data_IF_570652152405
#
_entry.id   IF_570652152405
#
_cell.length_a   1.000
_cell.length_b   1.000
_cell.length_c   1.000
_cell.angle_alpha   90.00
_cell.angle_beta   90.00
_cell.angle_gamma   90.00
#
_symmetry.space_group_name_H-M   'P 1'
#
loop_
_entity.id
_entity.type
_entity.pdbx_description
1 polymer ?
#
# COMPACT_ATOMS: atom_id res chain seq x y z
N UNK A 1 15.82 -1.49 -9.74
CA UNK A 1 14.61 -2.09 -10.05
C UNK A 1 13.75 -2.07 -8.81
N UNK A 2 13.24 -1.06 -8.25
CA UNK A 2 12.23 -0.80 -7.14
C UNK A 2 11.23 -1.70 -7.71
N UNK A 3 10.48 -2.71 -6.30
CA UNK A 3 9.42 -3.29 -6.60
C UNK A 3 8.45 -2.76 -5.87
N UNK A 4 7.67 -2.51 -6.22
CA UNK A 4 6.00 -1.48 -6.16
C UNK A 4 5.72 -2.07 -5.29
N UNK A 5 5.10 -1.38 -4.12
CA UNK A 5 4.17 -2.01 -3.07
C UNK A 5 3.23 -2.77 -3.96
N UNK A 6 2.51 -2.26 -4.65
CA UNK A 6 1.89 -3.23 -5.49
C UNK A 6 2.00 -3.80 -6.95
N UNK A 7 3.14 -3.96 -6.98
CA UNK A 7 3.67 -4.42 -8.98
C UNK A 7 3.79 -5.67 -8.59
N UNK A 8 2.98 -6.15 -9.74
CA UNK A 8 2.95 -7.69 -9.85
C UNK A 8 4.09 -8.60 -9.91
N UNK A 9 4.08 -9.28 -8.68
CA UNK A 9 5.47 -10.24 -9.14
C UNK A 9 4.70 -10.70 -10.47
N UNK A 10 5.93 -11.23 -11.23
CA UNK A 10 6.07 -12.05 -12.63
C UNK A 10 5.27 -13.22 -12.00
N UNK A 11 4.21 -13.39 -12.28
CA UNK A 11 3.25 -15.00 -12.47
C UNK A 11 3.51 -15.73 -12.93
N UNK A 12 3.97 -16.96 -12.84
CA UNK A 12 4.84 -18.41 -13.63
C UNK A 12 3.04 -18.40 -14.47
N UNK A 13 3.89 -18.93 -15.77
CA UNK A 13 2.61 -19.99 -16.64
C UNK A 13 2.52 -21.08 -16.06
N UNK A 14 1.58 -21.84 -16.69
CA UNK A 14 1.14 -23.44 -15.79
C UNK A 14 2.39 -23.99 -16.69
N UNK A 15 2.74 -24.02 -17.89
CA UNK A 15 3.27 -24.83 -18.75
C UNK A 15 4.62 -25.32 -17.74
N UNK A 16 5.59 -23.74 -17.56
CA UNK A 16 6.97 -23.73 -16.54
C UNK A 16 6.78 -23.90 -15.70
N UNK A 17 5.93 -24.20 -14.69
CA UNK A 17 5.74 -24.55 -13.36
C UNK A 17 5.47 -26.59 -13.47
N UNK A 18 4.99 -26.92 -14.24
CA UNK A 18 4.41 -28.59 -14.27
C UNK A 18 5.61 -28.88 -15.17
N UNK A 19 7.33 -28.02 -15.09
CA UNK A 19 8.20 -28.97 -15.69
C UNK A 19 9.11 -29.15 -14.30
N UNK A 20 8.78 -28.45 -13.16
CA UNK A 20 9.68 -28.33 -12.16
C UNK A 20 9.24 -29.34 -10.71
N UNK A 21 7.77 -30.20 -11.41
CA UNK A 21 7.02 -30.85 -10.22
C UNK A 21 7.37 -32.09 -10.50
N UNK A 22 7.17 -33.06 -9.09
CA UNK A 22 7.74 -34.20 -8.81
C UNK A 22 6.81 -34.89 -10.06
N UNK A 23 7.18 -35.89 -10.35
CA UNK A 23 6.38 -37.26 -10.97
C UNK A 23 5.15 -37.16 -10.52
N UNK A 24 5.56 -37.95 -9.11
CA UNK A 24 4.43 -38.01 -7.90
C UNK A 24 3.24 -37.19 -7.88
N UNK A 25 3.43 -35.96 -7.42
CA UNK A 25 2.69 -34.79 -7.64
C UNK A 25 2.20 -34.78 -8.79
N UNK A 26 2.72 -34.70 -9.94
CA UNK A 26 1.95 -34.62 -11.05
C UNK A 26 0.68 -35.43 -11.23
N UNK A 27 1.18 -37.26 -10.82
CA UNK A 27 0.04 -37.97 -10.84
C UNK A 27 -0.79 -37.49 -10.16
N UNK A 28 -0.94 -37.18 -8.88
CA UNK A 28 -1.52 -36.47 -7.73
C UNK A 28 -2.54 -35.53 -8.16
N UNK A 29 -1.72 -34.49 -8.87
CA UNK A 29 -2.66 -33.82 -9.92
C UNK A 29 -3.73 -33.91 -10.75
N UNK A 30 -3.04 -34.73 -11.57
CA UNK A 30 -3.84 -35.66 -12.74
C UNK A 30 -5.13 -36.55 -12.27
N UNK A 31 -4.72 -36.90 -11.25
CA UNK A 31 -5.61 -38.25 -10.60
C UNK A 31 -7.36 -36.81 -9.77
N UNK A 32 -6.76 -35.39 -8.85
CA UNK A 32 -7.87 -34.96 -8.76
C UNK A 32 -8.43 -34.38 -9.65
N UNK A 33 -7.89 -33.95 -10.64
CA UNK A 33 -8.54 -33.36 -12.23
C UNK A 33 -9.29 -34.02 -12.36
N UNK A 34 -9.57 -35.44 -12.64
CA UNK A 34 -10.77 -36.94 -13.03
C UNK A 34 -10.07 -37.01 -14.04
N UNK A 35 -8.84 -37.60 -14.04
CA UNK A 35 -8.33 -38.34 -15.05
C UNK A 35 -7.71 -39.39 -14.42
N UNK A 36 -8.48 -40.44 -14.75
CA UNK A 36 -8.70 -41.84 -14.58
C UNK A 36 -7.78 -42.90 -15.23
N UNK A 37 -6.77 -43.71 -15.13
CA UNK A 37 -6.06 -44.46 -16.20
C UNK A 37 -4.63 -44.76 -15.82
N UNK A 38 -4.17 -46.00 -15.61
CA UNK A 38 -2.58 -46.42 -15.55
C UNK A 38 -1.94 -45.54 -15.65
N UNK A 39 -0.25 -45.29 -14.79
CA UNK A 39 0.95 -44.62 -14.71
C UNK A 39 1.08 -43.67 -16.11
N UNK A 40 0.67 -42.35 -16.31
CA UNK A 40 1.34 -41.54 -17.50
C UNK A 40 2.45 -41.47 -17.12
N UNK A 41 3.50 -41.20 -18.30
CA UNK A 41 4.74 -40.59 -18.55
C UNK A 41 4.64 -39.02 -17.85
N UNK A 42 5.95 -38.52 -17.66
CA UNK A 42 5.74 -37.56 -17.45
C UNK A 42 5.73 -36.68 -18.20
N UNK A 43 5.77 -36.50 -19.49
CA UNK A 43 5.93 -36.11 -21.19
C UNK A 43 3.81 -35.42 -20.86
N UNK A 44 3.45 -36.98 -21.25
CA UNK A 44 1.75 -37.02 -21.05
C UNK A 44 0.95 -36.35 -19.97
N UNK A 45 1.48 -36.23 -18.65
CA UNK A 45 0.79 -35.27 -17.61
C UNK A 45 1.02 -33.94 -18.01
N UNK A 46 2.02 -34.12 -18.33
CA UNK A 46 2.48 -32.00 -18.74
C UNK A 46 1.82 -31.30 -19.70
N UNK A 47 1.16 -32.50 -20.76
CA UNK A 47 0.38 -31.94 -21.77
C UNK A 47 -1.29 -32.11 -21.54
N UNK A 48 -1.17 -33.23 -20.67
CA UNK A 48 -3.16 -33.39 -20.81
C UNK A 48 -3.53 -32.46 -19.28
N UNK A 49 -2.72 -32.12 -17.96
CA UNK A 49 -3.07 -31.17 -16.52
C UNK A 49 -3.54 -29.39 -17.68
N UNK A 50 -3.06 -28.99 -18.51
CA UNK A 50 -2.91 -27.91 -19.04
C UNK A 50 -4.76 -27.89 -19.36
N UNK A 51 -4.42 -29.26 -20.38
CA UNK A 51 -5.83 -28.97 -21.13
C UNK A 51 -7.17 -29.21 -20.46
N UNK A 52 -7.20 -29.12 -19.14
CA UNK A 52 -7.86 -29.22 -18.18
C UNK A 52 -8.12 -27.39 -17.08
N UNK A 53 -7.08 -27.20 -17.45
CA UNK A 53 -6.84 -26.09 -16.21
C UNK A 53 -6.57 -24.96 -16.99
N UNK A 54 -6.61 -24.72 -18.23
CA UNK A 54 -6.78 -23.97 -19.14
C UNK A 54 -8.43 -23.58 -19.47
N UNK A 55 -9.16 -24.51 -19.91
CA UNK A 55 -10.74 -24.05 -19.92
C UNK A 55 -11.27 -23.63 -18.33
N UNK A 56 -11.50 -22.49 -18.65
CA UNK A 56 -12.08 -21.26 -17.78
C UNK A 56 -13.23 -21.37 -17.37
N UNK A 57 -13.96 -22.31 -17.84
CA UNK A 57 -15.78 -22.79 -17.44
C UNK A 57 -15.38 -24.36 -16.43
N UNK A 58 -14.51 -25.03 -16.73
CA UNK A 58 -14.02 -26.27 -16.17
C UNK A 58 -13.41 -25.79 -14.56
N UNK A 59 -12.37 -24.82 -14.60
CA UNK A 59 -11.58 -23.90 -13.58
C UNK A 59 -12.98 -23.21 -12.87
N UNK A 60 -13.50 -22.44 -12.96
CA UNK A 60 -14.31 -21.70 -11.96
C UNK A 60 -15.44 -22.64 -11.75
N UNK A 61 -16.13 -23.46 -12.19
CA UNK A 61 -16.86 -24.89 -11.35
C UNK A 61 -15.70 -25.98 -10.57
N UNK A 62 -14.91 -26.28 -10.87
CA UNK A 62 -13.52 -26.88 -10.19
C UNK A 62 -13.43 -25.76 -8.91
N UNK A 63 -13.24 -24.72 -9.10
CA UNK A 63 -12.69 -23.86 -7.98
C UNK A 63 -14.25 -23.45 -6.92
N UNK A 64 -15.00 -23.44 -7.52
CA UNK A 64 -16.74 -23.12 -6.92
C UNK A 64 -17.53 -24.56 -6.19
N UNK A 65 -16.62 -25.29 -6.46
CA UNK A 65 -16.90 -26.98 -6.08
C UNK A 65 -15.49 -26.77 -4.56
N UNK A 66 -15.04 -26.07 -4.70
CA UNK A 66 -14.26 -26.48 -3.31
C UNK A 66 -14.89 -26.36 -1.91
N UNK A 67 -14.35 -26.77 -0.69
CA UNK A 67 -15.08 -26.79 0.18
C UNK A 67 -14.33 -25.38 0.91
N UNK A 68 -15.70 -24.73 2.02
CA UNK A 68 -14.94 -23.95 2.36
C UNK A 68 -14.02 -23.28 2.79
N UNK A 69 -13.79 -23.86 3.20
CA UNK A 69 -12.35 -23.86 4.15
C UNK A 69 -11.20 -23.47 2.86
N UNK A 70 -10.92 -24.33 1.69
CA UNK A 70 -9.96 -24.19 0.91
C UNK A 70 -10.11 -23.45 -0.05
N UNK A 71 -11.60 -22.86 -0.18
CA UNK A 71 -12.01 -21.86 -1.12
C UNK A 71 -11.36 -20.67 0.09
N UNK A 72 -11.47 -20.59 1.12
CA UNK A 72 -11.01 -18.84 2.07
C UNK A 72 -9.34 -19.07 1.75
N UNK A 73 -8.81 -20.75 2.11
CA UNK A 73 -7.18 -20.46 1.57
C UNK A 73 -7.22 -20.00 0.19
N UNK A 74 -7.75 -20.66 -0.41
CA UNK A 74 -7.03 -20.16 -2.29
C UNK A 74 -7.17 -18.56 -1.86
N UNK A 75 -8.35 -18.09 -1.60
CA UNK A 75 -8.61 -16.67 -1.70
C UNK A 75 -7.41 -15.92 -0.74
N UNK A 76 -7.22 -16.16 0.40
CA UNK A 76 -5.83 -16.08 0.97
C UNK A 76 -4.46 -16.30 0.30
N UNK A 77 -4.37 -16.87 -0.20
CA UNK A 77 -3.10 -17.38 -1.21
C UNK A 77 -3.10 -16.04 -2.19
N UNK A 78 -4.39 -16.12 -2.98
CA UNK A 78 -4.29 -15.26 -3.82
C UNK A 78 -4.09 -13.36 -3.67
N UNK A 79 -4.18 -12.97 -2.32
CA UNK A 79 -4.15 -11.89 -2.04
C UNK A 79 -2.85 -11.63 -1.89
N UNK A 80 -2.08 -12.54 -0.90
CA UNK A 80 -1.20 -12.90 -0.77
C UNK A 80 0.33 -12.79 -1.04
N UNK A 81 -0.13 -13.65 -2.60
CA UNK A 81 0.77 -13.85 -3.71
C UNK A 81 1.49 -12.19 -4.40
N UNK A 82 0.38 -11.65 -4.66
CA UNK A 82 0.11 -10.64 -5.77
C UNK A 82 0.91 -9.27 -4.14
N UNK A 83 0.77 -9.00 -3.31
CA UNK A 83 0.74 -8.36 -2.21
C UNK A 83 1.99 -8.54 -1.45
N UNK A 84 2.15 -9.71 -0.70
CA UNK A 84 2.92 -10.31 0.62
C UNK A 84 3.67 -11.59 0.51
N UNK A 85 4.33 -11.70 -0.93
CA UNK A 85 4.74 -12.52 -1.12
C UNK A 85 6.04 -13.57 -0.20
N UNK A 86 6.58 -12.66 0.58
CA UNK A 86 7.67 -12.69 1.86
C UNK A 86 6.85 -13.87 2.67
N UNK A 87 5.73 -13.33 3.26
CA UNK A 87 4.84 -13.82 4.25
C UNK A 87 3.72 -14.88 3.99
N UNK A 88 3.59 -15.61 2.69
CA UNK A 88 3.32 -16.92 2.63
C UNK A 88 3.97 -18.11 3.27
N UNK A 89 4.66 -18.01 3.35
CA UNK A 89 5.72 -18.57 4.34
C UNK A 89 5.20 -19.11 5.66
N UNK A 90 4.64 -18.07 6.39
CA UNK A 90 3.98 -17.80 7.74
C UNK A 90 2.68 -18.65 7.18
N UNK A 91 1.92 -18.02 6.13
CA UNK A 91 0.58 -18.26 5.85
C UNK A 91 0.36 -20.25 5.54
N UNK A 92 1.32 -20.45 5.20
CA UNK A 92 1.41 -22.14 4.79
C UNK A 92 1.89 -22.74 6.10
N UNK A 93 2.72 -22.32 7.19
CA UNK A 93 3.01 -22.88 8.61
C UNK A 93 1.54 -22.62 8.69
N UNK A 94 0.56 -21.76 8.90
CA UNK A 94 -0.84 -22.23 10.03
C UNK A 94 -1.78 -22.54 9.15
N UNK A 95 -1.70 -22.90 7.90
CA UNK A 95 -2.52 -23.09 6.91
C UNK A 95 -2.42 -24.76 5.99
N UNK A 96 -1.63 -25.30 7.15
CA UNK A 96 -0.14 -26.39 6.21
C UNK A 96 -1.11 -27.37 5.11
N UNK A 97 -2.39 -27.81 6.02
CA UNK A 97 -3.47 -29.03 5.61
C UNK A 97 -3.90 -28.44 4.37
N UNK A 98 -4.37 -27.43 4.42
CA UNK A 98 -5.47 -26.42 2.80
C UNK A 98 -4.47 -26.37 2.16
N UNK A 99 -3.19 -25.55 1.98
CA UNK A 99 -2.37 -25.49 1.34
C UNK A 99 -1.53 -26.80 0.57
N UNK A 100 -1.28 -27.83 0.91
CA UNK A 100 -1.22 -29.49 0.13
C UNK A 100 -2.74 -29.77 -0.31
N UNK A 101 -3.90 -29.15 0.26
CA UNK A 101 -4.56 -29.93 -0.86
C UNK A 101 -4.97 -28.94 -1.76
N UNK A 102 -5.32 -27.44 -1.73
CA UNK A 102 -4.52 -27.08 -3.00
C UNK A 102 -3.96 -26.97 -4.19
N UNK A 103 -2.41 -27.35 -3.54
CA UNK A 103 -1.45 -27.96 -4.51
C UNK A 103 -1.82 -29.25 -4.97
N UNK A 104 -1.68 -30.35 -3.96
CA UNK A 104 -2.68 -31.76 -4.96
C UNK A 104 -3.74 -31.42 -5.70
N UNK A 105 -4.64 -30.29 -5.43
CA UNK A 105 -5.72 -30.09 -6.65
C UNK A 105 -5.41 -29.14 -7.97
N UNK A 106 -3.85 -28.56 -8.10
CA UNK A 106 -3.24 -28.90 -8.98
C UNK A 106 -3.61 -27.01 -9.21
N UNK A 107 -4.06 -26.38 -8.42
CA UNK A 107 -4.06 -24.73 -8.30
C UNK A 107 -2.98 -23.82 -8.02
N UNK A 108 -2.34 -24.43 -6.41
CA UNK A 108 -0.61 -23.78 -6.71
C UNK A 108 0.13 -24.72 -6.51
N UNK A 109 1.47 -24.16 -6.60
CA UNK A 109 2.64 -25.18 -7.13
C UNK A 109 3.53 -24.51 -6.37
N UNK A 110 4.70 -25.38 -5.90
CA UNK A 110 5.98 -25.74 -5.27
C UNK A 110 6.94 -25.02 -6.27
N UNK A 111 7.88 -24.03 -6.63
CA UNK A 111 9.00 -24.27 -7.01
C UNK A 111 10.32 -23.90 -6.20
N UNK A 112 11.01 -25.60 -5.98
CA UNK A 112 12.14 -25.81 -5.54
C UNK A 112 13.01 -24.88 -5.40
N UNK A 113 13.54 -24.19 -6.87
CA UNK A 113 14.73 -23.70 -6.57
C UNK A 113 14.56 -21.65 -5.62
N UNK A 114 13.31 -21.38 -5.87
CA UNK A 114 12.64 -20.41 -4.71
C UNK A 114 12.41 -20.70 -3.79
N UNK A 115 12.03 -22.02 -3.43
CA UNK A 115 11.49 -22.39 -1.94
C UNK A 115 9.88 -21.64 -2.13
N UNK A 116 9.11 -21.35 -3.46
CA UNK A 116 8.09 -20.31 -2.95
C UNK A 116 7.18 -21.29 -3.74
N UNK A 117 6.05 -20.45 -2.88
CA UNK A 117 4.24 -21.23 -4.01
C UNK A 117 3.70 -20.37 -4.78
N UNK A 118 3.14 -20.80 -5.92
CA UNK A 118 2.75 -19.84 -6.93
C UNK A 118 1.45 -20.47 -7.45
N UNK A 119 0.23 -18.92 -7.20
CA UNK A 119 -0.86 -19.81 -8.33
C UNK A 119 -0.09 -19.26 -9.50
N UNK A 120 -0.84 -20.36 -10.70
CA UNK A 120 -0.68 -20.11 -12.45
C UNK A 120 -1.51 -18.98 -12.53
N UNK A 121 -1.17 -17.99 -13.52
CA UNK A 121 -1.95 -17.05 -14.25
C UNK A 121 -2.96 -17.45 -14.59
N UNK A 122 -3.25 -18.47 -15.34
CA UNK A 122 -4.43 -19.27 -16.16
C UNK A 122 -5.69 -19.52 -14.76
N UNK A 123 -5.05 -19.38 -13.62
CA UNK A 123 -5.47 -19.65 -12.31
C UNK A 123 -6.11 -18.46 -11.33
N UNK A 124 -5.14 -17.71 -11.80
CA UNK A 124 -5.77 -16.17 -11.12
C UNK A 124 -6.56 -15.59 -11.60
N UNK A 125 -6.70 -15.10 -13.55
CA UNK A 125 -8.02 -14.88 -13.59
C UNK A 125 -9.42 -15.38 -13.60
N UNK A 126 -9.71 -17.23 -13.07
CA UNK A 126 -10.58 -17.54 -12.67
C UNK A 126 -10.99 -17.38 -11.52
N UNK A 127 -9.82 -16.97 -10.30
CA UNK A 127 -10.67 -16.62 -8.96
C UNK A 127 -10.83 -15.17 -8.87
N UNK A 128 -10.22 -14.62 -9.75
CA UNK A 128 -10.43 -12.73 -9.43
C UNK A 128 -11.96 -12.80 -10.03
N UNK A 129 -12.61 -13.76 -10.76
CA UNK A 129 -14.48 -13.45 -10.91
C UNK A 129 -14.67 -13.91 -9.39
N UNK A 130 -14.39 -15.12 -8.71
CA UNK A 130 -15.13 -15.40 -7.21
C UNK A 130 -14.54 -14.23 -6.51
N UNK A 131 -13.58 -13.49 -6.46
CA UNK A 131 -13.07 -12.41 -5.00
C UNK A 131 -14.29 -11.11 -5.49
N UNK A 132 -14.54 -11.45 -6.84
CA UNK A 132 -15.45 -9.81 -7.20
C UNK A 132 -17.03 -10.20 -6.39
N UNK A 133 -17.17 -11.57 -6.28
CA UNK A 133 -18.95 -11.72 -5.85
C UNK A 133 -18.55 -11.21 -4.59
N UNK A 134 -17.54 -11.55 -3.69
CA UNK A 134 -17.79 -11.21 -1.80
C UNK A 134 -17.66 -10.04 -1.99
N UNK A 135 -16.80 -8.92 -2.70
CA UNK A 135 -16.80 -7.34 -3.09
C UNK A 135 -18.50 -7.53 -3.50
N UNK A 136 -18.91 -7.34 -4.45
CA UNK A 136 -20.19 -7.00 -4.64
C UNK A 136 -21.16 -7.03 -3.34
N UNK A 137 -21.67 -8.00 -2.30
CA UNK A 137 -22.12 -8.02 -1.26
C UNK A 137 -21.70 -7.23 -0.46
N UNK A 138 -20.34 -6.19 -0.66
CA UNK A 138 -20.31 -5.39 0.04
C UNK A 138 -20.11 -3.89 -0.32
N UNK A 139 -20.11 -3.99 -1.62
CA UNK A 139 -20.36 -2.86 -2.25
C UNK A 139 -21.92 -1.98 -2.64
N UNK A 140 -21.42 -0.78 -2.73
CA UNK A 140 -22.83 0.45 -2.74
C UNK A 140 -22.84 1.04 -4.24
N UNK A 141 -24.27 1.03 -4.68
CA UNK A 141 -24.36 1.40 -5.91
C UNK A 141 -24.68 2.65 -5.82
N UNK A 142 -25.05 3.54 -4.87
CA UNK A 142 -25.14 4.85 -5.12
C UNK A 142 -23.63 5.53 -4.62
N UNK A 143 -23.61 6.93 -5.11
CA UNK A 143 -22.59 7.94 -5.31
C UNK A 143 -23.32 8.96 -4.39
N UNK A 144 -22.89 9.58 -3.36
CA UNK A 144 -23.13 10.43 -2.37
C UNK A 144 -22.72 10.44 -1.30
N UNK A 145 -22.40 11.40 -0.42
CA UNK A 145 -22.05 11.98 0.64
C UNK A 145 -19.89 12.66 0.31
N UNK A 146 -19.72 13.16 1.63
CA UNK A 146 -18.54 14.20 1.79
C UNK A 146 -17.38 13.04 1.58
N UNK A 147 -16.37 13.20 0.26
CA UNK A 147 -15.64 12.87 0.49
C UNK A 147 -14.62 13.57 1.43
N UNK A 148 -13.39 13.14 1.96
CA UNK A 148 -12.34 12.98 2.54
C UNK A 148 -11.38 12.18 1.90
N UNK A 149 -10.47 12.99 1.45
CA UNK A 149 -9.46 12.40 0.67
C UNK A 149 -7.64 13.13 0.96
N UNK A 150 -6.58 12.62 1.04
CA UNK A 150 -5.96 13.34 1.91
C UNK A 150 -5.03 13.52 0.65
N UNK A 151 -5.02 13.28 -0.43
CA UNK A 151 -4.22 12.98 -1.60
C UNK A 151 -2.94 13.07 -1.02
N UNK A 152 -2.18 14.14 -1.83
CA UNK A 152 -0.27 13.85 -1.38
C UNK A 152 -0.40 14.43 0.15
N UNK A 153 -1.00 14.88 1.04
CA UNK A 153 -0.33 15.34 2.00
C UNK A 153 0.53 15.02 2.95
N UNK A 154 1.12 12.92 3.21
CA UNK A 154 1.88 12.53 3.51
C UNK A 154 3.06 13.16 2.60
N UNK A 155 3.63 13.02 1.36
CA UNK A 155 4.45 13.88 0.81
C UNK A 155 4.64 15.28 1.16
N UNK A 156 3.65 15.47 1.33
CA UNK A 156 3.72 17.17 1.39
C UNK A 156 4.25 17.67 3.14
N UNK A 157 4.17 17.03 4.11
CA UNK A 157 4.40 16.64 5.15
C UNK A 157 6.30 15.77 5.13
N UNK A 158 6.69 14.72 4.76
CA UNK A 158 7.54 14.27 4.40
C UNK A 158 8.46 15.57 3.76
N UNK A 159 8.24 16.20 2.72
CA UNK A 159 8.65 17.60 2.51
C UNK A 159 8.98 18.70 3.47
N UNK A 160 7.90 19.02 3.85
CA UNK A 160 8.11 19.72 5.26
C UNK A 160 9.48 19.42 6.05
N UNK A 161 9.55 18.65 6.58
CA UNK A 161 10.24 18.13 7.29
C UNK A 161 11.70 17.83 7.09
N UNK A 162 11.78 17.16 5.44
CA UNK A 162 13.40 17.49 5.34
C UNK A 162 13.34 19.02 4.68
N UNK A 163 12.77 20.07 4.36
CA UNK A 163 13.37 21.03 4.28
C UNK A 163 13.58 21.68 5.73
N UNK A 164 12.84 21.80 6.78
CA UNK A 164 12.90 22.46 8.03
C UNK A 164 14.33 21.45 8.53
N UNK A 165 14.45 20.66 8.46
CA UNK A 165 15.97 19.82 8.32
C UNK A 165 17.01 20.38 8.07
N UNK A 166 16.97 20.40 6.17
CA UNK A 166 17.87 21.07 5.72
C UNK A 166 18.23 22.53 6.11
N UNK A 167 17.10 23.63 6.84
CA UNK A 167 17.74 24.69 6.99
C UNK A 167 18.36 24.73 8.29
N UNK A 168 18.24 23.83 9.64
CA UNK A 168 18.62 23.43 10.63
C UNK A 168 17.75 23.88 11.74
N UNK A 169 16.64 23.89 11.14
CA UNK A 169 15.49 23.90 12.62
C UNK A 169 15.07 23.54 13.33
N UNK A 170 15.56 22.12 12.73
CA UNK A 170 15.39 20.80 13.49
C UNK A 170 16.61 19.98 14.60
N UNK A 171 16.10 20.06 16.00
CA UNK A 171 17.23 19.37 16.35
C UNK A 171 17.26 17.94 16.78
N UNK A 172 18.05 17.55 17.06
CA UNK A 172 17.84 16.09 17.76
C UNK A 172 18.84 15.53 19.20
N UNK A 173 17.87 15.23 19.92
CA UNK A 173 17.94 14.28 21.12
C UNK A 173 19.13 13.57 20.54
N UNK A 174 20.46 12.99 21.80
CA UNK A 174 21.14 11.86 21.74
C UNK A 174 20.48 10.38 21.68
N UNK A 175 19.32 10.29 21.58
CA UNK A 175 18.64 8.83 21.16
C UNK A 175 18.23 8.92 20.26
N UNK A 176 18.27 9.80 19.18
CA UNK A 176 18.05 10.48 17.48
C UNK A 176 16.70 10.82 17.60
N UNK A 177 15.81 10.99 18.73
CA UNK A 177 14.48 11.15 18.27
C UNK A 177 14.23 13.53 18.45
N UNK A 178 13.79 13.69 17.39
CA UNK A 178 13.65 15.46 17.69
C UNK A 178 13.39 15.87 18.99
N UNK A 179 13.79 16.76 19.47
CA UNK A 179 13.32 17.90 20.71
C UNK A 179 12.16 18.26 20.88
N UNK A 180 11.71 18.33 21.58
CA UNK A 180 10.11 18.64 21.93
C UNK A 180 9.85 20.05 21.62
N UNK A 181 10.73 21.12 21.85
CA UNK A 181 10.24 22.36 21.00
C UNK A 181 10.91 22.44 19.41
N UNK A 182 11.48 21.07 18.73
CA UNK A 182 11.37 20.90 17.47
C UNK A 182 9.87 20.10 17.06
N UNK A 183 9.45 19.40 17.15
CA UNK A 183 8.26 18.52 17.62
C UNK A 183 7.10 19.73 17.32
N UNK A 184 6.98 20.50 18.44
CA UNK A 184 5.98 21.85 18.72
C UNK A 184 6.07 22.46 17.05
N UNK A 185 7.29 23.11 17.34
CA UNK A 185 7.17 24.14 15.68
C UNK A 185 6.45 23.01 14.62
N UNK A 186 7.44 22.40 14.05
CA UNK A 186 6.84 20.73 13.29
C UNK A 186 5.47 20.94 13.30
N UNK A 187 4.72 20.17 14.24
CA UNK A 187 3.42 20.05 13.80
C UNK A 187 2.47 20.80 13.95
N UNK A 188 2.86 22.45 14.06
CA UNK A 188 2.26 23.13 13.68
C UNK A 188 1.93 24.33 11.68
N UNK A 189 3.31 22.99 11.39
CA UNK A 189 3.35 23.44 9.88
C UNK A 189 2.81 21.72 9.06
N UNK A 190 2.46 20.53 9.89
CA UNK A 190 1.81 19.77 8.99
C UNK A 190 0.54 19.56 8.68
N UNK A 191 -0.04 18.93 7.21
CA UNK A 191 -1.05 19.27 6.94
C UNK A 191 -2.09 17.89 7.92
N UNK A 192 -2.41 18.37 9.16
CA UNK A 192 -3.29 17.38 9.81
C UNK A 192 -4.63 17.34 9.78
N UNK A 193 -4.73 16.58 9.30
CA UNK A 193 -6.29 16.25 8.68
C UNK A 193 -7.48 16.37 10.46
N UNK A 194 -8.50 17.33 9.89
CA UNK A 194 -9.73 17.20 10.78
C UNK A 194 -10.54 15.98 10.80
N UNK A 195 -10.43 15.56 11.97
CA UNK A 195 -10.97 14.47 12.28
C UNK A 195 -11.47 12.82 12.01
N UNK A 196 -11.83 12.37 12.77
CA UNK A 196 -12.73 10.72 12.31
C UNK A 196 -12.15 9.38 12.52
N UNK A 197 -10.62 9.56 12.08
CA UNK A 197 -10.21 7.97 11.87
C UNK A 197 -9.12 7.38 13.20
N UNK A 198 -9.17 6.77 13.96
CA UNK A 198 -7.80 6.72 14.78
C UNK A 198 -6.70 5.90 14.46
N UNK A 199 -5.73 6.19 14.12
CA UNK A 199 -4.33 5.96 13.56
C UNK A 199 -2.96 6.66 14.74
N UNK A 200 -2.79 6.08 15.47
CA UNK A 200 -1.13 6.15 16.06
C UNK A 200 -0.36 7.01 14.67
N UNK A 201 -0.20 7.75 13.87
CA UNK A 201 0.47 8.17 12.88
C UNK A 201 -0.30 9.44 12.76
N UNK A 202 -1.38 9.79 12.92
CA UNK A 202 -1.93 11.36 13.30
C UNK A 202 -1.37 11.79 14.54
N UNK A 203 -0.73 10.94 15.40
CA UNK A 203 0.04 12.05 16.44
C UNK A 203 0.80 12.73 15.79
N UNK A 204 1.00 14.11 15.96
CA UNK A 204 2.10 14.69 15.40
C UNK A 204 3.76 13.89 15.68
N UNK A 205 4.16 13.75 16.82
CA UNK A 205 5.63 13.28 17.26
C UNK A 205 5.93 12.09 17.02
N UNK A 206 4.54 11.29 16.65
CA UNK A 206 4.93 10.02 16.40
C UNK A 206 5.01 9.72 14.62
N UNK A 207 4.37 10.69 13.94
CA UNK A 207 4.70 10.87 12.38
C UNK A 207 5.82 11.67 12.05
N UNK A 208 6.38 13.09 12.74
CA UNK A 208 7.83 13.36 12.58
C UNK A 208 8.90 12.41 12.97
N UNK A 209 8.40 11.55 13.82
CA UNK A 209 9.68 10.37 14.27
C UNK A 209 9.43 9.52 12.99
N UNK A 210 8.47 8.82 12.53
CA UNK A 210 8.16 8.14 11.67
C UNK A 210 8.79 8.93 10.11
N UNK A 211 8.96 10.37 9.82
CA UNK A 211 9.53 11.16 8.45
C UNK A 211 11.30 11.05 8.87
N UNK A 212 11.34 11.38 10.15
CA UNK A 212 13.11 11.68 10.29
C UNK A 212 13.50 10.24 10.31
N UNK A 213 12.98 9.09 10.44
CA UNK A 213 13.70 7.95 10.62
C UNK A 213 13.68 7.73 8.61
N UNK A 214 13.02 7.62 8.23
CA UNK A 214 11.92 7.53 6.55
C UNK A 214 13.81 8.05 6.22
N UNK A 215 13.72 9.66 6.29
CA UNK A 215 14.38 10.73 5.73
C UNK A 215 16.29 10.27 5.78
N UNK A 216 15.96 9.35 6.85
CA UNK A 216 17.55 9.13 7.53
C UNK A 216 18.24 7.84 6.98
N UNK A 217 17.14 6.91 6.56
CA UNK A 217 17.52 5.41 6.27
C UNK A 217 17.44 5.56 4.49
N UNK A 218 16.77 6.55 3.78
CA UNK A 218 17.33 6.74 2.80
C UNK A 218 18.05 7.81 2.61
N UNK A 219 19.09 8.26 3.43
CA UNK A 219 20.28 8.62 3.28
C UNK A 219 20.36 10.34 2.98
N UNK A 220 18.81 10.77 3.38
CA UNK A 220 18.60 12.29 2.76
C UNK A 220 18.55 13.01 4.19
N UNK A 221 18.96 12.61 4.94
CA UNK A 221 19.67 13.38 6.32
C UNK A 221 20.78 12.11 7.10
N UNK A 222 21.88 13.44 7.58
CA UNK A 222 22.76 12.21 8.65
C UNK A 222 22.41 13.60 9.64
N UNK A 223 23.42 12.44 10.90
CA UNK A 223 23.55 13.49 12.21
C UNK A 223 25.14 13.47 11.72
N UNK A 224 24.96 15.50 12.20
CA UNK A 224 26.13 16.11 12.21
C UNK A 224 26.86 16.39 13.77
N UNK A 225 27.56 15.86 14.48
CA UNK A 225 27.84 15.53 15.47
C UNK A 225 26.99 15.27 16.39
N UNK A 226 26.93 15.66 17.73
CA UNK A 226 25.84 15.50 18.67
C UNK A 226 24.75 15.58 18.53
N UNK A 227 24.01 16.78 17.98
CA UNK A 227 22.39 17.39 17.98
C UNK A 227 22.15 18.07 16.33
N UNK A 228 22.94 18.26 15.32
CA UNK A 228 22.80 18.76 14.30
C UNK A 228 21.98 17.71 13.01
N UNK A 229 21.44 18.10 12.85
CA UNK A 229 21.28 17.21 11.24
C UNK A 229 21.91 17.65 10.17
N UNK A 230 22.85 17.16 9.31
CA UNK A 230 23.11 17.81 7.86
C UNK A 230 22.33 16.95 6.53
N UNK A 231 22.56 17.47 5.64
CA UNK A 231 22.04 17.41 4.45
C UNK A 231 22.39 17.71 2.90
N UNK A 232 23.46 16.65 2.75
CA UNK A 232 24.09 16.96 0.70
C UNK A 232 23.71 17.20 0.27
N UNK A 233 22.11 16.19 0.20
CA UNK A 233 21.09 16.23 -0.92
C UNK A 233 20.54 17.76 -1.21
N UNK A 234 20.33 17.80 -2.97
CA UNK A 234 19.56 19.02 -3.43
C UNK A 234 18.40 18.66 -3.39
N UNK A 235 17.37 19.46 -2.67
CA UNK A 235 16.36 19.24 -2.55
C UNK A 235 15.36 19.38 -3.47
N UNK A 236 15.63 20.20 -4.63
CA UNK A 236 15.29 20.15 -5.86
C UNK A 236 15.53 19.06 -6.78
N UNK A 237 16.70 18.59 -6.72
CA UNK A 237 16.50 17.59 -7.59
C UNK A 237 16.07 16.13 -6.94
N UNK A 238 15.82 15.95 -5.51
CA UNK A 238 14.79 15.55 -4.91
C UNK A 238 13.69 15.10 -5.19
N UNK A 239 13.27 16.65 -5.25
CA UNK A 239 11.68 17.38 -5.65
C UNK A 239 10.92 16.83 -7.19
N UNK A 240 12.32 16.27 -7.99
CA UNK A 240 11.81 16.18 -9.73
C UNK A 240 11.60 14.59 -9.79
N UNK A 241 11.67 13.69 -8.81
CA UNK A 241 11.29 12.70 -8.65
C UNK A 241 9.81 12.23 -9.18
N UNK A 242 9.49 11.21 -9.67
CA UNK A 242 7.98 10.77 -10.04
C UNK A 242 7.27 10.98 -8.60
N UNK A 243 5.97 11.66 -7.74
CA UNK A 243 5.23 11.55 -6.95
C UNK A 243 4.86 10.30 -6.44
N UNK A 244 4.65 9.39 -7.34
CA UNK A 244 3.95 7.97 -7.11
C UNK A 244 4.96 7.26 -6.71
N UNK A 245 6.17 7.42 -7.02
CA UNK A 245 7.67 6.61 -6.62
C UNK A 245 7.85 6.93 -5.48
N UNK A 246 7.37 7.78 -5.02
CA UNK A 246 8.09 8.89 -3.78
C UNK A 246 6.77 7.60 -2.66
N UNK A 247 5.50 8.24 -2.62
CA UNK A 247 4.41 8.13 -2.51
C UNK A 247 4.91 6.46 -2.27
N UNK A 248 5.12 5.74 -2.76
CA UNK A 248 5.39 3.84 -2.67
C UNK A 248 6.60 3.48 -1.71
N UNK A 249 7.34 4.65 -1.98
CA UNK A 249 8.67 4.33 -1.59
C UNK A 249 8.42 4.67 0.06
N UNK A 250 7.31 5.87 0.18
CA UNK A 250 7.28 5.78 1.63
C UNK A 250 6.72 5.13 2.75
N UNK A 251 5.10 5.02 1.80
CA UNK A 251 4.77 3.64 2.04
C UNK A 251 4.76 2.38 2.78
N UNK A 252 5.68 2.47 1.67
CA UNK A 252 6.28 0.71 1.90
C UNK A 252 7.74 0.78 3.06
N UNK A 253 7.97 2.20 3.51
CA UNK A 253 8.27 1.97 4.58
C UNK A 253 7.76 2.02 5.84
N UNK A 254 6.99 2.56 5.55
CA UNK A 254 6.03 2.47 6.98
C UNK A 254 5.26 1.37 7.11
N UNK A 255 4.65 0.71 6.16
CA UNK A 255 3.80 -0.56 6.88
C UNK A 255 5.47 -2.00 6.81
N UNK A 256 6.48 -1.77 6.17
CA UNK A 256 7.00 -2.65 6.40
C UNK A 256 8.11 -2.75 7.29
N UNK A 257 8.71 -1.98 7.35
CA UNK A 257 9.78 -1.18 8.05
C UNK A 257 9.96 -0.55 9.61
N UNK A 258 9.14 0.66 9.53
CA UNK A 258 8.74 1.44 10.84
C UNK A 258 7.98 0.78 11.70
N UNK A 259 7.17 0.61 11.28
CA UNK A 259 5.93 -0.52 12.00
C UNK A 259 5.19 -1.79 11.85
N UNK A 260 6.35 -2.41 12.08
CA UNK A 260 6.85 -3.92 11.48
C UNK A 260 5.13 -5.02 12.22
N UNK A 261 4.90 -4.37 13.61
CA UNK A 261 3.59 -5.27 14.38
C UNK A 261 2.37 -5.32 13.48
N UNK A 262 1.86 -7.11 13.76
CA UNK A 262 0.54 -7.34 12.91
C UNK A 262 0.89 -7.16 11.36
N UNK A 263 2.00 -7.69 10.91
CA UNK A 263 2.16 -7.91 9.46
C UNK A 263 0.95 -8.99 8.87
N UNK A 264 0.72 -9.90 9.03
CA UNK A 264 0.00 -10.21 8.55
C UNK A 264 -1.53 -9.80 8.46
N UNK A 265 -2.30 -9.44 9.71
CA UNK A 265 -3.28 -8.45 9.44
C UNK A 265 -3.49 -6.97 8.09
N UNK A 266 -2.17 -6.45 8.36
CA UNK A 266 -2.06 -5.28 7.80
C UNK A 266 -1.46 -5.60 6.09
N UNK A 267 -0.76 -6.88 5.60
CA UNK A 267 -0.47 -7.49 4.85
C UNK A 267 -2.52 -8.06 3.81
N UNK A 268 -3.03 -8.53 4.21
CA UNK A 268 -4.46 -8.81 4.01
C UNK A 268 -5.35 -7.69 3.87
N UNK A 269 -5.08 -7.09 5.07
CA UNK A 269 -5.84 -5.55 4.77
C UNK A 269 -5.73 -4.66 3.43
N UNK A 270 -4.51 -4.18 3.19
CA UNK A 270 -3.99 -3.75 2.01
C UNK A 270 -4.18 -4.85 0.76
N UNK A 271 -3.88 -6.06 1.18
CA UNK A 271 -4.23 -7.16 -0.39
C UNK A 271 -5.94 -6.86 -0.56
N UNK A 272 -6.81 -6.79 -0.04
CA UNK A 272 -7.83 -6.76 0.42
C UNK A 272 -8.29 -5.04 -0.73
N UNK A 273 -7.96 -4.41 -0.11
CA UNK A 273 -7.80 -2.97 -1.16
C UNK A 273 -7.20 -2.93 -2.20
N UNK A 274 -6.22 -3.83 -2.55
CA UNK A 274 -5.95 -4.05 -4.33
C UNK A 274 -6.69 -5.09 -4.88
N UNK A 275 -7.88 -5.97 -4.21
CA UNK A 275 -8.86 -6.52 -4.90
C UNK A 275 -9.97 -5.63 -4.79
N UNK A 276 -10.36 -4.70 -4.31
CA UNK A 276 -10.88 -3.72 -4.56
C UNK A 276 -10.99 -2.47 -5.67
N UNK A 277 -9.64 -2.73 -5.85
CA UNK A 277 -9.15 -1.67 -6.96
C UNK A 277 -9.50 -2.61 -8.48
N UNK A 278 -9.58 -3.34 -8.22
CA UNK A 278 -9.65 -4.58 -9.25
C UNK A 278 -11.08 -4.72 -9.75
N UNK A 279 -11.82 -4.79 -8.71
CA UNK A 279 -13.17 -4.60 -8.45
C UNK A 279 -13.76 -3.42 -9.03
N UNK A 280 -14.56 -3.22 -10.08
CA UNK A 280 -15.20 -2.01 -11.19
C UNK A 280 -14.62 -0.56 -10.08
N UNK A 281 -13.38 -0.22 -10.87
CA UNK A 281 -12.82 1.20 -10.11
C UNK A 281 -13.66 1.91 -9.09
N UNK A 282 -14.41 2.30 -9.50
CA UNK A 282 -15.55 3.79 -8.95
C UNK A 282 -16.09 3.06 -7.75
N UNK A 283 -16.09 1.79 -7.47
CA UNK A 283 -16.80 1.64 -6.41
C UNK A 283 -16.46 1.84 -4.75
N UNK A 284 -17.75 2.12 -4.31
CA UNK A 284 -17.63 2.54 -2.80
C UNK A 284 -17.93 1.04 -2.14
N UNK A 285 -17.55 1.14 -0.76
CA UNK A 285 -18.03 -0.37 0.02
C UNK A 285 -18.26 0.20 1.62
N UNK A 286 -19.41 -0.57 2.05
CA UNK A 286 -19.83 -0.19 2.88
C UNK A 286 -18.37 -0.78 4.21
N UNK A 287 -17.78 0.54 4.97
CA UNK A 287 -16.74 0.54 6.05
C UNK A 287 -16.94 -0.40 7.11
N UNK A 288 -17.92 -0.80 7.56
CA UNK A 288 -17.91 -1.83 8.80
C UNK A 288 -18.25 -3.11 8.18
N UNK A 289 -18.72 -3.37 7.15
CA UNK A 289 -18.77 -4.68 6.21
C UNK A 289 -17.49 -4.85 5.88
N UNK A 290 -16.51 -4.19 5.40
CA UNK A 290 -15.18 -4.03 4.92
C UNK A 290 -14.72 -4.43 6.10
N UNK A 291 -14.84 -4.30 7.12
CA UNK A 291 -13.87 -4.36 8.10
C UNK A 291 -14.46 -5.75 8.65
N UNK A 292 -15.54 -6.33 8.63
CA UNK A 292 -15.77 -7.58 9.56
C UNK A 292 -15.03 -8.24 8.60
N UNK A 293 -15.53 -8.16 6.54
CA UNK A 293 -15.08 -8.72 6.21
C UNK A 293 -13.79 -9.65 6.03
N UNK A 294 -12.53 -8.51 6.69
CA UNK A 294 -11.46 -8.75 6.78
C UNK A 294 -11.05 -9.41 7.97
N UNK A 295 -11.74 -9.26 8.99
CA UNK A 295 -11.37 -9.57 10.20
C UNK A 295 -12.07 -11.32 10.11
N UNK A 296 -12.85 -11.54 9.82
CA UNK A 296 -13.28 -13.04 9.65
C UNK A 296 -12.57 -14.08 8.56
N UNK A 297 -11.55 -13.10 7.42
CA UNK A 297 -10.65 -13.69 6.98
C UNK A 297 -9.17 -13.73 7.38
N UNK A 298 -9.01 -13.10 8.43
CA UNK A 298 -7.81 -13.06 8.54
C UNK A 298 -7.85 -13.83 10.31
N UNK A 299 -8.72 -14.11 10.73
CA UNK A 299 -9.30 -15.07 12.11
C UNK A 299 -9.02 -16.56 11.49
N UNK A 300 -9.00 -16.74 10.14
CA UNK A 300 -8.27 -18.36 9.79
C UNK A 300 -7.16 -18.90 9.25
N UNK A 301 -6.51 -17.23 9.85
CA UNK A 301 -4.58 -17.90 10.27
C UNK A 301 -4.36 -16.99 11.48
N UNK A 302 -4.69 -16.15 11.65
CA UNK A 302 -4.26 -15.42 12.90
C UNK A 302 -5.65 -14.72 13.73
N UNK A 303 -5.52 -15.94 15.08
CA UNK A 303 -7.03 -16.02 16.32
C UNK A 303 -6.91 -14.76 17.12
N UNK A 304 -5.71 -13.76 17.29
CA UNK A 304 -5.76 -12.55 18.20
C UNK A 304 -5.85 -11.36 17.13
N UNK A 305 -6.61 -10.96 16.44
CA UNK A 305 -6.70 -10.44 15.42
C UNK A 305 -7.85 -9.01 16.18
N UNK A 306 -7.55 -7.86 16.13
CA UNK A 306 -8.09 -6.27 16.62
C UNK A 306 -8.71 -5.83 15.43
N UNK A 307 -10.11 -5.88 15.69
CA UNK A 307 -11.03 -4.83 14.73
C UNK A 307 -9.95 -3.32 14.44
N UNK A 308 -9.23 -2.42 16.02
CA UNK A 308 -8.48 -1.89 15.54
C UNK A 308 -7.07 -1.59 15.07
N UNK A 309 -6.56 -2.93 14.97
CA UNK A 309 -5.11 -2.93 13.96
C UNK A 309 -5.70 -2.50 12.47
N UNK A 310 -7.19 -3.48 12.04
CA UNK A 310 -7.56 -2.95 10.66
C UNK A 310 -8.11 -1.67 10.37
N UNK A 311 -8.69 -1.50 11.21
CA UNK A 311 -8.85 0.59 11.13
C UNK A 311 -8.08 1.57 11.36
N UNK A 312 -6.79 0.91 12.02
CA UNK A 312 -5.68 1.68 11.71
C UNK A 312 -4.83 1.66 10.40
N UNK A 313 -5.00 0.56 10.19
CA UNK A 313 -3.89 0.21 8.78
C UNK A 313 -4.99 0.65 7.28
N UNK A 314 -5.97 0.63 7.51
CA UNK A 314 -7.53 1.66 6.66
C UNK A 314 -7.08 3.27 6.95
N UNK A 315 -7.08 3.37 7.83
CA UNK A 315 -6.67 5.37 8.59
C UNK A 315 -5.76 5.71 7.82
N UNK A 316 -4.88 4.84 7.82
CA UNK A 316 -2.97 4.96 7.37
C UNK A 316 -3.14 5.04 5.88
N UNK A 317 -3.90 4.08 5.44
CA UNK A 317 -4.04 4.12 3.92
C UNK A 317 -4.35 5.34 3.08
N UNK A 318 -5.31 5.69 4.00
CA UNK A 318 -6.05 7.15 3.74
C UNK A 318 -5.16 8.14 3.52
N UNK A 319 -4.25 8.78 4.87
CA UNK A 319 -3.45 9.25 4.96
C UNK A 319 -2.49 9.53 4.00
N UNK A 320 -2.23 8.42 3.42
CA UNK A 320 -1.49 8.21 2.08
C UNK A 320 -1.50 8.26 0.77
N UNK A 321 -3.37 9.29 0.95
CA UNK A 321 -4.39 9.20 0.29
C UNK A 321 -4.21 7.71 -0.90
N UNK A 322 -4.26 6.89 -0.32
CA UNK A 322 -4.82 5.33 -1.29
C UNK A 322 -6.37 5.41 -1.17
N UNK A 323 -6.65 5.76 -0.08
CA UNK A 323 -8.02 5.32 0.53
C UNK A 323 -8.95 6.94 -0.01
N UNK A 324 -10.07 6.86 -0.16
CA UNK A 324 -10.98 8.10 0.40
C UNK A 324 -11.97 7.78 1.36
N UNK A 325 -12.37 8.18 2.44
CA UNK A 325 -13.29 8.00 3.24
C UNK A 325 -14.74 8.88 2.45
N UNK A 326 -15.97 8.38 2.74
CA UNK A 326 -17.37 8.93 2.50
C UNK A 326 -18.12 9.06 3.23
N UNK A 327 -18.33 10.19 3.94
CA UNK A 327 -19.05 10.65 4.91
C UNK A 327 -20.63 10.78 4.48
N UNK A 328 -21.71 9.61 5.17
CA UNK A 328 -22.89 9.76 4.43
C UNK A 328 -24.10 10.24 5.72
N UNK A 329 -25.15 11.17 5.29
CA UNK A 329 -25.51 11.58 6.99
C UNK A 329 -26.56 10.46 7.32
N UNK A 330 -26.74 9.91 8.82
CA UNK A 330 -26.77 9.32 9.21
C UNK A 330 -26.89 7.87 9.13
N UNK A 331 -25.45 7.37 8.37
CA UNK A 331 -25.14 6.27 8.46
C UNK A 331 -23.55 5.41 8.99
N UNK A 332 -23.54 4.20 8.96
CA UNK A 332 -22.08 3.76 8.95
C UNK A 332 -21.49 4.96 7.45
N UNK A 333 -20.17 5.37 7.60
CA UNK A 333 -19.23 5.95 6.77
C UNK A 333 -18.65 4.81 5.09
N UNK A 334 -18.45 5.09 4.34
CA UNK A 334 -17.75 4.44 3.22
C UNK A 334 -16.82 4.64 2.67
N UNK A 335 -15.68 3.49 2.00
CA UNK A 335 -14.31 3.46 1.85
C UNK A 335 -14.46 3.14 0.13
N UNK A 336 -13.86 4.19 -0.20
CA UNK A 336 -13.03 3.82 -1.40
C UNK A 336 -11.77 4.33 -1.88
N UNK A 337 -11.28 3.27 -3.16
CA UNK A 337 -10.03 4.15 -3.63
C UNK A 337 -10.28 5.39 -4.36
N UNK A 338 -9.14 6.14 -4.10
CA UNK A 338 -8.82 7.51 -4.18
C UNK A 338 -8.18 7.31 -5.71
N UNK A 339 -7.98 8.48 -6.64
CA UNK A 339 -7.70 8.26 -8.19
C UNK A 339 -5.73 8.40 -7.75
N UNK A 340 -5.37 8.48 -7.01
CA UNK A 340 -3.88 8.76 -6.68
C UNK A 340 -3.41 7.12 -5.69
N UNK A 341 -4.42 6.70 -5.63
CA UNK A 341 -4.91 5.13 -4.98
C UNK A 341 -4.65 4.48 -6.44
N UNK A 342 -5.73 4.43 -6.63
CA UNK A 342 -5.87 4.16 -8.32
C UNK A 342 -4.33 3.52 -9.00
N UNK A 343 -3.94 4.50 -8.99
CA UNK A 343 -2.43 4.75 -10.12
C UNK A 343 -1.56 4.05 -9.48
N UNK A 344 -1.43 3.90 -8.24
CA UNK A 344 -0.78 3.60 -7.39
C UNK A 344 -0.86 1.95 -7.14
N UNK A 345 -1.57 1.44 -7.18
CA UNK A 345 -2.07 -0.18 -7.51
C UNK A 345 -1.96 -0.76 -8.82
N UNK A 346 -2.49 0.39 -9.61
CA UNK A 346 -2.39 -0.38 -10.98
C UNK A 346 -1.12 0.17 -11.75
N UNK A 347 -0.23 0.95 -11.04
CA UNK A 347 1.53 0.92 -11.52
C UNK A 347 0.86 1.86 -13.31
N UNK A 348 -0.59 2.87 -12.80
CA UNK A 348 -0.38 3.70 -13.56
C UNK A 348 0.25 5.16 -13.19
N UNK A 349 0.62 5.94 -15.17
CA UNK A 349 0.43 7.32 -15.03
C UNK A 349 -0.37 8.49 -14.25
N UNK A 350 0.15 9.12 -13.20
CA UNK A 350 -0.78 10.02 -12.69
C UNK A 350 0.02 11.01 -12.97
N UNK A 351 -0.82 12.18 -13.22
CA UNK A 351 -0.45 13.31 -13.23
C UNK A 351 -0.61 14.35 -12.41
N UNK A 352 -0.20 15.30 -11.31
CA UNK A 352 -1.16 15.40 -10.35
C UNK A 352 -1.44 17.04 -10.89
N UNK A 353 -2.85 17.29 -10.87
CA UNK A 353 -3.31 18.98 -10.64
C UNK A 353 -2.77 19.55 -9.88
N UNK A 354 -1.91 20.28 -10.31
CA UNK A 354 -0.91 21.59 -9.84
C UNK A 354 -1.56 22.80 -10.35
N UNK A 355 -1.58 23.71 -8.89
CA UNK A 355 -1.49 25.02 -8.72
C UNK A 355 -0.20 25.81 -8.50
N UNK A 356 0.38 26.42 -9.71
CA UNK A 356 1.66 27.44 -9.55
C UNK A 356 1.50 28.76 -9.24
N UNK A 357 0.22 29.44 -9.27
CA UNK A 357 0.00 30.63 -8.79
C UNK A 357 0.26 30.92 -7.67
N UNK A 358 0.90 32.53 -7.55
CA UNK A 358 1.69 33.05 -6.14
C UNK A 358 1.04 34.10 -6.14
N UNK A 359 0.32 34.55 -4.66
CA UNK A 359 -0.08 35.88 -4.64
C UNK A 359 0.57 36.60 -3.35
N UNK A 360 1.42 37.30 -3.93
CA UNK A 360 2.04 38.37 -2.89
C UNK A 360 1.16 39.66 -2.21
N UNK A 361 1.14 39.58 -1.19
CA UNK A 361 0.22 40.28 -0.02
C UNK A 361 1.39 41.31 0.62
N UNK A 362 1.05 42.65 0.72
CA UNK A 362 1.57 43.68 1.32
C UNK A 362 2.62 43.59 2.57
N UNK A 363 1.76 42.67 3.25
CA UNK A 363 2.97 42.10 4.45
C UNK A 363 3.83 41.85 4.11
N UNK A 364 4.25 41.13 2.77
CA UNK A 364 5.27 40.33 2.42
C UNK A 364 5.10 38.81 2.74
N UNK A 365 3.77 38.65 2.96
CA UNK A 365 3.58 37.24 2.59
C UNK A 365 3.05 36.63 1.69
N UNK A 366 3.65 35.39 0.72
CA UNK A 366 3.64 35.00 -0.43
C UNK A 366 2.43 33.42 0.06
N UNK A 367 1.51 33.53 -0.77
CA UNK A 367 0.41 32.48 -0.27
C UNK A 367 0.07 31.65 -1.66
N UNK A 368 0.36 30.34 -1.88
CA UNK A 368 0.66 29.39 -2.95
C UNK A 368 -0.76 28.72 -2.48
N UNK A 369 -1.40 27.60 -3.79
CA UNK A 369 -1.89 26.33 -3.50
C UNK A 369 -1.21 25.50 -2.64
N UNK A 370 -1.55 24.78 -1.78
CA UNK A 370 -1.16 23.33 -1.32
C UNK A 370 -0.53 22.28 -2.43
N UNK A 371 -1.25 22.45 -3.23
CA UNK A 371 -0.69 21.66 -4.39
C UNK A 371 0.02 22.52 -5.39
N UNK A 372 0.94 23.48 -4.98
CA UNK A 372 2.14 23.69 -5.86
C UNK A 372 2.96 22.46 -5.94
N UNK A 373 3.17 22.72 -7.27
CA UNK A 373 4.60 21.79 -7.47
C UNK A 373 5.73 21.59 -6.41
N UNK A 374 6.16 20.44 -5.80
CA UNK A 374 7.03 20.03 -5.16
C UNK A 374 8.66 20.84 -5.71
N UNK A 375 8.96 21.16 -7.08
CA UNK A 375 10.40 21.91 -7.47
C UNK A 375 9.70 23.23 -7.07
N UNK A 376 8.51 23.86 -7.51
CA UNK A 376 8.28 25.30 -7.36
C UNK A 376 8.85 25.52 -5.99
N UNK A 377 8.03 24.86 -5.13
CA UNK A 377 7.98 24.53 -3.56
C UNK A 377 9.41 25.19 -2.76
N UNK A 378 10.48 24.08 -3.87
CA UNK A 378 11.46 23.63 -3.14
C UNK A 378 12.31 25.28 -3.48
N UNK A 379 12.06 25.50 -4.76
CA UNK A 379 13.01 26.40 -5.06
C UNK A 379 12.13 27.85 -4.19
N UNK A 380 10.78 27.70 -4.10
CA UNK A 380 9.94 29.08 -2.90
C UNK A 380 11.31 28.93 -1.17
N UNK A 381 11.76 27.62 -1.11
CA UNK A 381 11.70 27.28 0.37
C UNK A 381 13.60 27.64 0.53
N UNK A 382 14.07 27.43 -0.74
CA UNK A 382 15.51 27.91 -0.24
C UNK A 382 15.88 29.47 0.10
N UNK A 383 14.65 30.80 -0.34
CA UNK A 383 14.98 31.71 0.47
C UNK A 383 14.12 32.46 1.37
N UNK A 384 12.41 31.82 0.79
CA UNK A 384 11.39 32.42 1.85
C UNK A 384 10.99 31.32 2.97
N UNK A 385 10.64 31.66 4.01
CA UNK A 385 10.62 31.20 5.32
C UNK A 385 9.11 30.93 5.37
N UNK A 386 9.18 29.33 5.33
CA UNK A 386 7.59 28.62 5.70
C UNK A 386 6.67 28.91 7.00
N UNK A 387 5.87 29.16 7.05
CA UNK A 387 4.78 29.59 7.84
C UNK A 387 3.61 28.80 8.51
N UNK A 388 3.12 28.48 7.50
CA UNK A 388 1.97 27.45 7.79
C UNK A 388 1.86 26.39 6.33
N UNK A 389 1.20 25.43 6.51
CA UNK A 389 0.31 24.75 5.22
C UNK A 389 -0.82 24.18 5.79
N UNK A 390 -1.68 24.98 5.73
CA UNK A 390 -2.84 23.97 5.26
C UNK A 390 -3.74 23.96 4.27
N UNK A 391 -4.93 24.65 4.12
CA UNK A 391 -6.05 24.99 2.93
C UNK A 391 -4.66 25.91 1.97
N UNK A 392 -3.84 26.41 2.10
CA UNK A 392 -2.76 27.00 1.81
C UNK A 392 -1.81 26.90 2.41
N UNK A 393 -0.44 27.12 1.18
CA UNK A 393 0.83 27.57 1.62
C UNK A 393 0.91 29.00 1.59
N UNK A 394 1.33 29.28 2.94
CA UNK A 394 2.04 30.78 3.20
C UNK A 394 3.15 30.87 3.78
N UNK A 395 4.00 31.68 3.09
CA UNK A 395 5.56 31.81 3.03
C UNK A 395 5.69 32.93 3.52
N UNK A 396 6.97 33.89 4.50
CA UNK A 396 7.40 34.89 4.23
C UNK A 396 8.52 35.36 4.29
N UNK A 397 8.29 36.40 2.81
CA UNK A 397 10.02 37.06 2.50
C UNK A 397 9.89 37.67 3.69
N UNK A 398 11.50 37.28 4.46
CA UNK A 398 12.09 38.17 5.65
C UNK A 398 13.66 38.99 5.09
N UNK A 399 13.88 39.46 5.94
CA UNK A 399 15.03 40.39 5.24
C UNK A 399 16.42 39.23 5.06
N UNK A 400 16.00 38.44 6.00
CA UNK A 400 17.41 37.10 5.90
C UNK A 400 17.04 36.64 4.49
N UNK A 401 16.48 36.68 4.10
CA UNK A 401 15.28 36.09 3.01
C UNK A 401 15.95 36.79 1.01
N UNK A 402 15.86 37.88 1.47
CA UNK A 402 15.81 38.80 0.42
C UNK A 402 17.93 38.61 0.44
N UNK A 403 18.71 38.72 1.37
CA UNK A 403 20.14 38.16 1.22
C UNK A 403 20.38 36.90 0.82
N UNK A 404 19.47 36.43 0.64
CA UNK A 404 20.04 34.90 0.31
C UNK A 404 19.02 34.20 -1.13
N UNK A 405 18.48 35.05 -1.63
CA UNK A 405 17.55 35.20 -2.99
C UNK A 405 18.74 36.37 -4.37
N UNK A 406 19.71 37.02 -3.47
CA UNK A 406 20.41 37.39 -4.36
C UNK A 406 22.28 36.99 -4.32
#
# INVERSE_FOLDING_TARGET
MSKILFGSSKVPELSYLLKEVSLDDLHTISKMLGSSGSLKSRARLINSIPNKLLDAKFVKKYISSLPQEEMTALKIFFYMQSYAPDLLSTVRRKMSGLINSLRDRGLIFYMGKAKQYFMPREIVSSIEGVVSVDLECISLNESGGKEINHGFAMLRDVFTVFSQARSGKIRMTKAGNAFSNSVDKLSNLLELSSHQIPSDIMEPDKRIQFILEYLKVKGLIALAGKKTISTDVNITNWSRERYLEFLNSIARFYFFEFNPPNNIVKALTIAFVVAMSQHKSSSIFKYNDFVELVIKTVRKIETSVSAKDIRETIATLTLFGILKLVERDGGDGALGISDIGLALLKGMEFIPQVNNELYILPDFNIIASKDVELSLRATLETFLELVSLKETITFKLTRQSAYQGF
#
